data_IF_436942213262
#
_entry.id   IF_436942213262
#
_cell.length_a   1.000
_cell.length_b   1.000
_cell.length_c   1.000
_cell.angle_alpha   90.00
_cell.angle_beta   90.00
_cell.angle_gamma   90.00
#
_symmetry.space_group_name_H-M   'P 1'
#
loop_
_entity.id
_entity.type
_entity.pdbx_description
1 polymer ?
#
# COMPACT_ATOMS: atom_id res chain seq x y z
N UNK A 1 -7.13 24.64 -22.16
CA UNK A 1 -5.59 24.53 -22.61
C UNK A 1 -4.57 24.80 -20.99
N UNK A 2 -5.46 25.67 -20.47
CA UNK A 2 -4.76 25.77 -18.71
C UNK A 2 -4.83 25.11 -17.61
N UNK A 3 -5.92 24.07 -18.21
CA UNK A 3 -6.25 23.40 -16.90
C UNK A 3 -5.87 22.35 -16.42
N UNK A 4 -4.78 21.52 -17.30
CA UNK A 4 -3.82 20.10 -17.08
C UNK A 4 -3.18 20.54 -16.22
N UNK A 5 -2.26 21.83 -16.56
CA UNK A 5 -1.23 21.93 -16.16
C UNK A 5 -0.86 23.06 -14.71
N UNK A 6 -1.81 23.48 -14.03
CA UNK A 6 -2.23 23.92 -13.21
C UNK A 6 -2.29 23.08 -11.93
N UNK A 7 -3.13 21.50 -12.68
CA UNK A 7 -3.71 20.55 -11.54
C UNK A 7 -2.36 19.38 -11.63
N UNK A 8 -1.63 19.45 -12.50
CA UNK A 8 -0.56 18.27 -12.30
C UNK A 8 0.60 18.84 -11.95
N UNK A 9 1.19 19.81 -12.75
CA UNK A 9 2.65 20.69 -12.17
C UNK A 9 2.47 21.28 -11.68
N UNK A 10 3.47 22.12 -10.65
CA UNK A 10 3.62 23.16 -10.18
C UNK A 10 3.70 24.21 -11.15
N UNK A 11 2.89 25.43 -10.95
CA UNK A 11 3.04 26.50 -11.84
C UNK A 11 3.93 27.38 -10.81
N UNK A 12 4.23 28.87 -11.64
CA UNK A 12 4.87 30.07 -11.20
C UNK A 12 4.62 30.44 -9.97
N UNK A 13 3.25 31.06 -10.17
CA UNK A 13 2.55 30.51 -8.76
C UNK A 13 2.59 30.30 -7.66
N UNK A 14 2.53 29.06 -7.19
CA UNK A 14 3.10 27.79 -6.04
C UNK A 14 4.71 28.06 -6.03
N UNK A 15 5.57 27.87 -7.05
CA UNK A 15 6.76 28.66 -7.02
C UNK A 15 7.00 29.81 -6.14
N UNK A 16 6.34 30.76 -6.28
CA UNK A 16 6.14 32.33 -5.55
C UNK A 16 5.74 31.99 -3.80
N UNK A 17 4.70 31.47 -3.79
CA UNK A 17 4.29 31.26 -2.41
C UNK A 17 5.20 30.01 -1.52
N UNK A 18 6.20 29.40 -2.07
CA UNK A 18 6.98 28.32 -1.65
C UNK A 18 8.57 29.42 -1.54
N UNK A 19 8.30 30.40 -1.57
CA UNK A 19 9.80 31.50 -1.15
C UNK A 19 9.50 32.06 -0.08
N UNK A 20 10.80 31.84 1.06
CA UNK A 20 10.73 33.29 2.00
C UNK A 20 11.01 34.79 1.31
N UNK A 21 10.70 35.54 2.17
CA UNK A 21 11.38 36.91 1.58
C UNK A 21 12.46 37.08 1.40
N UNK A 22 13.82 36.08 2.00
CA UNK A 22 15.06 35.99 1.73
C UNK A 22 15.51 35.60 0.43
N UNK A 23 14.55 34.98 -0.19
CA UNK A 23 14.55 34.39 -1.66
C UNK A 23 15.07 32.53 -1.08
N UNK A 24 15.32 32.22 -0.20
CA UNK A 24 15.27 30.75 0.02
C UNK A 24 13.96 30.33 -0.49
N UNK A 25 14.40 28.68 -0.57
CA UNK A 25 13.02 27.89 -0.20
C UNK A 25 12.68 27.64 0.84
N UNK A 26 11.53 27.94 0.76
CA UNK A 26 10.67 27.85 2.64
C UNK A 26 10.34 26.61 3.16
N UNK A 27 10.92 26.60 4.31
CA UNK A 27 10.31 25.23 4.82
C UNK A 27 8.74 25.27 5.33
N UNK A 28 8.42 24.27 4.38
CA UNK A 28 6.63 23.73 4.34
C UNK A 28 6.32 22.77 5.35
N UNK A 29 5.47 23.42 5.96
CA UNK A 29 4.72 22.43 6.83
C UNK A 29 3.82 21.69 6.55
N UNK A 30 4.20 20.79 6.55
CA UNK A 30 2.94 19.33 6.68
C UNK A 30 2.16 19.23 7.48
N UNK A 31 0.94 19.37 7.27
CA UNK A 31 0.01 19.58 8.37
C UNK A 31 -1.27 19.05 7.64
N UNK A 32 -1.14 18.36 6.68
CA UNK A 32 -1.89 17.03 5.91
C UNK A 32 -1.15 15.51 6.72
N UNK A 33 0.08 15.82 6.93
CA UNK A 33 0.83 14.00 7.35
C UNK A 33 0.33 13.61 7.99
N UNK A 34 -0.42 12.52 8.03
CA UNK A 34 -0.53 11.68 8.84
C UNK A 34 0.72 10.60 9.25
N UNK A 35 0.82 10.78 10.82
CA UNK A 35 1.82 9.33 10.83
C UNK A 35 1.10 8.19 11.16
N UNK A 36 0.99 7.67 10.62
CA UNK A 36 0.86 6.14 10.57
C UNK A 36 1.93 4.85 11.18
N UNK A 37 2.04 4.18 11.54
CA UNK A 37 3.63 3.30 11.95
C UNK A 37 3.29 2.13 11.79
N UNK A 38 2.16 1.99 10.86
CA UNK A 38 1.77 0.60 10.64
C UNK A 38 2.08 -0.13 9.39
N UNK A 39 2.85 0.31 8.76
CA UNK A 39 4.34 -0.19 8.09
C UNK A 39 5.50 -0.21 8.18
N UNK A 40 5.84 0.53 9.18
CA UNK A 40 7.18 0.22 10.34
C UNK A 40 7.07 -0.65 11.37
N UNK A 41 5.93 -1.31 11.41
CA UNK A 41 5.86 -2.41 12.24
C UNK A 41 5.52 -3.84 11.48
N UNK A 42 4.85 -3.80 10.92
CA UNK A 42 4.92 -4.74 9.80
C UNK A 42 5.72 -5.85 9.20
N UNK A 43 5.73 -7.26 10.01
CA UNK A 43 6.68 -7.55 9.20
C UNK A 43 6.43 -8.09 7.29
N UNK A 44 7.87 -8.06 6.97
CA UNK A 44 7.71 -8.10 5.27
C UNK A 44 8.77 -9.19 4.97
N UNK A 45 7.76 -9.79 4.17
CA UNK A 45 8.60 -11.29 3.09
C UNK A 45 8.47 -11.11 1.83
N UNK A 46 9.50 -11.80 0.78
CA UNK A 46 9.52 -12.06 -0.30
C UNK A 46 8.39 -12.93 -0.56
N UNK A 47 7.52 -13.21 -1.99
CA UNK A 47 6.55 -13.85 -2.49
C UNK A 47 7.01 -14.72 -3.03
N UNK A 48 6.87 -16.64 -3.09
CA UNK A 48 6.88 -17.51 -3.78
C UNK A 48 6.86 -17.61 -4.77
N UNK A 49 5.77 -16.84 -5.54
CA UNK A 49 5.13 -16.27 -6.64
C UNK A 49 5.96 -14.76 -7.18
N UNK A 50 5.75 -15.14 -8.78
CA UNK A 50 6.81 -13.97 -9.42
C UNK A 50 5.86 -12.96 -9.24
N UNK A 51 4.31 -13.12 -9.29
CA UNK A 51 3.69 -11.87 -9.01
C UNK A 51 2.78 -11.67 -7.39
N UNK A 52 3.01 -12.32 -6.73
CA UNK A 52 2.59 -12.64 -4.99
C UNK A 52 3.27 -13.79 -4.49
N UNK A 53 2.52 -14.77 -3.54
CA UNK A 53 3.19 -15.29 -2.28
C UNK A 53 1.35 -16.25 -2.41
N UNK A 54 1.94 -17.55 -2.48
CA UNK A 54 0.72 -19.22 -2.38
C UNK A 54 1.62 -19.65 -1.00
N UNK A 55 0.33 -19.30 0.25
CA UNK A 55 0.16 -19.91 1.28
C UNK A 55 -0.64 -21.52 1.14
N UNK A 56 0.09 -22.42 1.58
CA UNK A 56 -0.40 -23.73 2.14
C UNK A 56 -1.25 -23.82 3.35
N UNK A 57 -2.44 -24.18 3.42
CA UNK A 57 -3.26 -24.06 4.87
C UNK A 57 -4.00 -25.66 5.00
N UNK A 58 -3.45 -26.22 6.36
CA UNK A 58 -3.93 -27.48 6.60
C UNK A 58 -5.71 -27.21 6.74
N UNK A 59 -6.64 -27.70 6.10
CA UNK A 59 -8.04 -27.77 6.29
C UNK A 59 -8.61 -28.53 7.05
N UNK A 60 -8.44 -29.76 7.39
CA UNK A 60 -8.62 -30.76 8.38
C UNK A 60 -7.47 -31.63 8.97
N UNK A 61 -7.94 -31.86 10.07
CA UNK A 61 -6.64 -33.05 10.69
C UNK A 61 -7.41 -34.56 11.28
N UNK A 62 -6.52 -35.13 10.30
CA UNK A 62 -7.46 -36.86 10.96
C UNK A 62 -7.43 -36.58 12.66
N UNK A 63 -9.00 -37.71 13.03
CA UNK A 63 -8.94 -37.79 14.26
C UNK A 63 -8.65 -39.52 14.80
N UNK A 64 -8.23 -40.20 15.58
CA UNK A 64 -8.42 -41.21 16.20
C UNK A 64 -9.47 -42.19 16.30
N UNK A 65 -9.94 -42.91 16.12
CA UNK A 65 -11.15 -43.82 16.75
C UNK A 65 -11.03 -44.53 17.59
N UNK A 66 -11.19 -44.99 18.73
CA UNK A 66 -11.51 -45.56 19.51
C UNK A 66 -12.09 -47.21 19.02
N UNK A 67 -11.22 -48.23 18.85
CA UNK A 67 -12.01 -49.54 18.79
C UNK A 67 -11.99 -50.46 19.87
N UNK A 68 -12.92 -51.58 19.46
CA UNK A 68 -13.33 -53.00 20.31
C UNK A 68 -12.12 -53.89 20.05
N UNK A 69 -12.24 -55.27 20.43
CA UNK A 69 -11.65 -56.36 20.40
C UNK A 69 -12.42 -57.02 18.70
N UNK A 70 -11.72 -57.02 18.00
CA UNK A 70 -12.43 -57.73 16.34
C UNK A 70 -12.69 -56.81 16.16
N UNK A 71 -12.65 -55.03 15.97
CA UNK A 71 -13.51 -53.92 15.15
C UNK A 71 -12.02 -53.63 14.39
N UNK A 72 -12.37 -53.07 12.87
CA UNK A 72 -11.71 -52.34 12.06
C UNK A 72 -11.71 -51.21 12.49
N UNK A 73 -10.65 -50.10 11.69
CA UNK A 73 -10.29 -48.82 12.34
C UNK A 73 -10.75 -48.14 10.71
N UNK A 74 -11.08 -46.96 10.75
CA UNK A 74 -11.49 -46.25 9.45
C UNK A 74 -10.05 -45.34 9.41
N UNK A 75 -9.79 -45.77 8.23
CA UNK A 75 -8.32 -44.81 7.78
C UNK A 75 -9.05 -42.81 7.48
N UNK A 76 -8.40 -42.05 7.70
CA UNK A 76 -8.71 -41.25 7.31
C UNK A 76 -7.27 -40.19 7.33
N UNK A 77 -7.35 -39.23 6.40
CA UNK A 77 -6.67 -38.49 5.78
C UNK A 77 -6.53 -36.91 6.13
N UNK A 78 -5.61 -35.95 6.53
CA UNK A 78 -5.69 -34.43 6.08
C UNK A 78 -5.98 -34.03 4.65
N UNK A 79 -6.82 -32.90 4.73
CA UNK A 79 -6.93 -31.92 3.48
C UNK A 79 -6.45 -30.64 3.84
N UNK A 80 -5.77 -30.11 2.58
CA UNK A 80 -4.97 -28.63 1.92
C UNK A 80 -5.34 -28.09 1.45
N UNK A 81 -5.40 -26.91 1.58
CA UNK A 81 -6.10 -25.50 0.62
C UNK A 81 -5.09 -24.51 0.38
N UNK A 82 -4.53 -24.24 -0.91
CA UNK A 82 -3.92 -23.41 -1.29
C UNK A 82 -4.78 -21.98 -1.38
N UNK A 83 -3.78 -21.35 -1.22
CA UNK A 83 -3.97 -19.56 -0.83
C UNK A 83 -3.33 -18.46 -1.97
N UNK A 84 -3.68 -17.60 -2.79
CA UNK A 84 -2.92 -17.30 -3.59
C UNK A 84 -3.42 -15.55 -3.43
N UNK A 85 -2.52 -14.72 -2.78
CA UNK A 85 -2.33 -13.76 -2.76
C UNK A 85 -1.41 -12.80 -3.82
N UNK A 86 -2.07 -11.73 -4.20
CA UNK A 86 -1.50 -10.66 -5.35
C UNK A 86 -0.79 -9.97 -4.89
N UNK A 87 0.45 -9.34 -5.51
CA UNK A 87 1.21 -8.23 -4.69
C UNK A 87 0.69 -6.78 -5.91
N UNK A 88 0.82 -5.55 -5.40
CA UNK A 88 0.42 -4.21 -6.04
C UNK A 88 1.61 -3.60 -6.22
N UNK A 89 1.85 -3.12 -7.60
CA UNK A 89 2.66 -1.79 -7.98
C UNK A 89 2.20 -0.40 -7.32
N UNK A 90 2.69 0.35 -6.61
CA UNK A 90 1.78 1.56 -6.29
C UNK A 90 3.51 2.73 -6.10
N UNK A 91 3.36 3.28 -7.56
CA UNK A 91 4.46 4.23 -7.88
C UNK A 91 3.63 5.51 -8.28
N UNK A 92 4.40 6.37 -7.93
CA UNK A 92 4.35 8.33 -8.44
C UNK A 92 5.22 8.63 -9.05
N UNK A 93 5.15 9.50 -9.76
CA UNK A 93 5.96 10.20 -10.61
C UNK A 93 5.92 11.70 -9.94
N UNK A 94 6.93 12.13 -9.47
CA UNK A 94 7.22 14.06 -9.26
C UNK A 94 7.70 14.60 -10.06
N UNK A 95 7.03 15.21 -10.73
CA UNK A 95 7.39 16.14 -12.50
C UNK A 95 7.34 17.70 -12.37
N UNK A 96 8.77 17.87 -12.42
CA UNK A 96 8.93 19.93 -12.36
C UNK A 96 9.36 20.26 -13.17
N UNK A 97 9.26 21.55 -13.70
CA UNK A 97 9.52 21.95 -14.67
C UNK A 97 11.29 22.42 -14.60
N UNK A 98 12.02 22.72 -15.55
CA UNK A 98 13.41 22.61 -15.12
C UNK A 98 13.63 24.29 -15.14
N UNK A 99 12.99 24.79 -15.51
CA UNK A 99 13.46 26.00 -15.68
C UNK A 99 12.50 26.99 -14.72
N UNK A 100 11.62 26.30 -14.64
CA UNK A 100 11.29 27.05 -13.09
C UNK A 100 12.02 26.40 -11.61
N UNK A 101 12.34 24.87 -11.53
CA UNK A 101 13.24 24.61 -10.53
C UNK A 101 14.45 25.35 -10.40
N UNK A 102 15.10 25.96 -11.88
CA UNK A 102 16.36 26.87 -11.56
C UNK A 102 15.90 28.24 -10.91
N UNK A 103 14.83 28.69 -11.26
CA UNK A 103 14.56 30.38 -10.42
C UNK A 103 15.34 30.52 -9.52
N UNK A 104 15.34 29.76 -8.42
CA UNK A 104 15.54 30.24 -6.89
C UNK A 104 17.46 29.91 -6.54
N UNK A 105 18.16 29.52 -8.24
CA UNK A 105 19.47 29.01 -7.88
C UNK A 105 19.87 27.36 -6.70
N UNK A 106 18.65 27.18 -6.11
CA UNK A 106 18.55 25.53 -5.51
C UNK A 106 17.65 25.10 -5.99
N UNK A 107 17.84 24.64 -7.07
CA UNK A 107 16.71 23.30 -7.37
C UNK A 107 16.29 22.23 -6.76
N UNK A 108 17.81 22.06 -6.48
CA UNK A 108 17.73 20.70 -5.49
C UNK A 108 16.91 21.04 -4.12
N UNK A 109 16.59 21.96 -3.49
CA UNK A 109 15.63 22.19 -2.24
C UNK A 109 14.21 22.29 -2.21
N UNK A 110 14.39 22.93 -3.55
CA UNK A 110 12.48 22.70 -4.36
C UNK A 110 12.22 21.67 -4.79
N UNK A 111 13.01 20.71 -5.46
CA UNK A 111 12.46 19.48 -5.85
C UNK A 111 12.31 18.50 -4.70
N UNK A 112 13.31 18.70 -3.51
CA UNK A 112 13.02 17.94 -2.37
C UNK A 112 11.64 18.27 -1.72
N UNK A 113 11.15 19.47 -1.39
CA UNK A 113 10.37 19.99 -0.73
C UNK A 113 9.03 19.40 -1.78
N UNK A 114 8.77 19.04 -2.74
CA UNK A 114 7.86 18.05 -3.96
C UNK A 114 7.91 17.06 -3.33
N UNK A 115 8.79 16.33 -3.55
CA UNK A 115 9.05 14.74 -3.24
C UNK A 115 8.53 14.37 -2.24
N UNK A 116 9.10 15.13 -0.81
CA UNK A 116 8.76 14.78 0.45
C UNK A 116 6.64 14.90 0.55
N UNK A 117 6.11 15.67 0.15
CA UNK A 117 4.77 15.46 -0.04
C UNK A 117 4.22 13.91 -0.76
N UNK A 118 5.51 13.41 -2.24
CA UNK A 118 4.63 12.39 -2.79
C UNK A 118 5.38 11.23 -2.02
N UNK A 119 6.59 11.61 -1.14
CA UNK A 119 6.84 10.17 -0.42
C UNK A 119 5.47 9.60 0.92
N UNK A 120 5.13 11.07 1.46
CA UNK A 120 3.92 11.09 2.14
C UNK A 120 2.80 10.02 1.72
N UNK A 121 2.62 10.95 0.60
CA UNK A 121 1.03 10.85 -0.30
C UNK A 121 0.88 9.06 -0.35
N UNK A 122 2.57 8.63 -1.16
CA UNK A 122 2.74 7.26 -1.06
C UNK A 122 2.55 6.23 0.25
N UNK A 123 2.80 6.71 1.41
CA UNK A 123 3.07 5.84 2.47
C UNK A 123 1.46 6.26 3.20
N UNK A 124 0.82 7.08 3.07
CA UNK A 124 -0.41 6.88 3.28
C UNK A 124 -1.44 6.08 2.00
N UNK A 125 -1.47 5.89 1.39
CA UNK A 125 -2.37 5.39 0.29
C UNK A 125 -1.70 3.66 0.31
N UNK A 126 -0.21 3.34 1.03
CA UNK A 126 -0.11 2.11 0.81
C UNK A 126 -0.70 1.61 2.56
N UNK A 127 -0.98 2.32 3.35
CA UNK A 127 -0.91 1.86 4.22
C UNK A 127 -2.86 1.99 4.62
N UNK A 128 -3.57 2.31 3.99
CA UNK A 128 -4.81 2.43 3.20
C UNK A 128 -4.78 1.22 2.63
N UNK A 129 -4.03 0.81 1.89
CA UNK A 129 -3.89 -0.42 0.96
C UNK A 129 -4.47 -1.95 1.77
N UNK A 130 -3.96 -1.39 2.70
CA UNK A 130 -3.28 -2.98 3.92
C UNK A 130 -4.37 -3.35 4.29
N UNK A 131 -5.48 -1.79 5.26
CA UNK A 131 -6.39 -2.40 5.62
C UNK A 131 -7.69 -2.22 4.28
N UNK A 132 -8.01 -1.85 3.72
CA UNK A 132 -9.31 -1.93 2.98
C UNK A 132 -8.87 -2.04 1.65
N UNK A 133 -7.57 -1.75 1.00
CA UNK A 133 -7.64 -2.49 -0.17
C UNK A 133 -8.46 -3.50 -0.87
N UNK A 134 -8.92 -3.99 -1.70
CA UNK A 134 -9.83 -4.75 -2.15
C UNK A 134 -9.51 -5.53 -3.78
N UNK A 135 -8.58 -6.38 -3.72
CA UNK A 135 -8.38 -7.21 -5.38
C UNK A 135 -9.74 -7.37 -5.93
N UNK A 136 -10.49 -7.58 -5.15
CA UNK A 136 -12.04 -8.14 -6.49
C UNK A 136 -12.80 -7.26 -6.83
N UNK A 137 -12.42 -5.57 -6.26
CA UNK A 137 -12.86 -4.81 -7.13
C UNK A 137 -11.99 -4.15 -8.34
N UNK A 138 -10.43 -4.03 -7.30
CA UNK A 138 -9.45 -3.10 -7.48
C UNK A 138 -8.26 -4.01 -8.13
N UNK A 139 -8.32 -5.08 -9.01
CA UNK A 139 -7.43 -6.01 -9.48
C UNK A 139 -6.27 -5.46 -9.05
N UNK A 140 -5.69 -4.43 -9.66
CA UNK A 140 -4.31 -3.94 -9.39
C UNK A 140 -4.04 -3.83 -7.86
N UNK A 141 -5.19 -3.57 -7.06
CA UNK A 141 -4.52 -3.43 -5.34
C UNK A 141 -4.46 -4.78 -4.80
N UNK A 142 -3.62 -4.61 -3.12
CA UNK A 142 -3.26 -5.55 -2.83
C UNK A 142 -4.86 -6.21 -2.03
N UNK A 143 -5.13 -7.26 -1.91
CA UNK A 143 -6.20 -7.80 -0.97
C UNK A 143 -5.79 -7.31 0.96
N UNK A 144 -6.68 -6.18 1.16
CA UNK A 144 -5.97 -5.94 2.80
C UNK A 144 -6.94 -6.65 3.43
N UNK A 145 -6.77 -6.45 5.01
CA UNK A 145 -7.59 -6.86 5.84
C UNK A 145 -9.15 -6.96 6.21
N UNK A 146 -9.37 -5.65 5.84
CA UNK A 146 -11.02 -5.45 5.59
C UNK A 146 -11.66 -6.47 5.00
N UNK A 147 -11.55 -6.35 3.83
CA UNK A 147 -12.31 -7.57 2.86
C UNK A 147 -12.07 -8.85 3.36
N UNK A 148 -11.10 -9.09 3.87
CA UNK A 148 -10.75 -10.22 4.32
C UNK A 148 -11.49 -10.92 5.11
N UNK A 149 -12.02 -9.64 6.22
CA UNK A 149 -12.57 -10.30 7.84
C UNK A 149 -13.78 -9.42 7.19
N UNK A 150 -14.77 -9.54 6.45
CA UNK A 150 -15.99 -8.26 6.12
C UNK A 150 -17.19 -9.47 6.26
N UNK A 151 -17.11 -10.64 7.01
CA UNK A 151 -18.49 -11.26 7.48
C UNK A 151 -18.64 -11.64 9.08
N UNK A 152 -20.19 -12.00 9.37
CA UNK A 152 -19.82 -12.03 10.42
C UNK A 152 -20.62 -13.68 11.08
N UNK A 153 -20.61 -14.43 9.66
CA UNK A 153 -21.38 -15.83 9.54
C UNK A 153 -20.66 -16.29 8.69
N UNK A 154 -19.85 -16.00 8.01
CA UNK A 154 -18.99 -17.06 7.43
C UNK A 154 -17.72 -16.95 7.62
N UNK A 155 -16.89 -18.25 7.47
CA UNK A 155 -15.39 -18.61 7.29
C UNK A 155 -14.36 -17.77 8.30
N UNK A 156 -14.43 -16.49 8.88
CA UNK A 156 -13.60 -15.89 9.66
C UNK A 156 -14.75 -15.03 10.84
N UNK A 157 -15.51 -15.31 10.85
CA UNK A 157 -16.41 -14.86 11.94
C UNK A 157 -15.69 -14.98 13.56
N UNK A 158 -15.11 -16.01 13.30
CA UNK A 158 -14.35 -16.10 15.18
C UNK A 158 -13.62 -15.45 15.17
N UNK A 159 -13.20 -14.67 14.41
CA UNK A 159 -12.00 -13.35 14.28
C UNK A 159 -12.56 -12.32 14.76
N UNK A 160 -14.24 -12.30 14.26
CA UNK A 160 -14.31 -10.71 14.36
C UNK A 160 -15.52 -10.56 15.38
N UNK A 161 -15.52 -9.64 16.30
CA UNK A 161 -15.94 -9.35 17.37
C UNK A 161 -16.81 -7.87 17.03
N UNK A 162 -18.52 -8.86 16.97
CA UNK A 162 -19.49 -7.78 16.72
C UNK A 162 -20.00 -6.58 17.58
N UNK A 163 -19.15 -5.12 17.58
CA UNK A 163 -19.52 -3.75 18.58
C UNK A 163 -20.65 -3.16 18.50
N UNK A 164 -21.76 -3.94 17.62
CA UNK A 164 -23.48 -3.93 18.01
C UNK A 164 -23.72 -2.60 17.31
N UNK A 165 -23.19 -1.84 17.21
CA UNK A 165 -23.27 -0.24 15.65
C UNK A 165 -24.12 -0.96 14.53
N UNK A 166 -24.96 -0.68 14.08
CA UNK A 166 -25.71 -0.02 13.04
C UNK A 166 -25.65 0.73 11.83
N UNK A 167 -25.31 1.07 10.61
CA UNK A 167 -25.73 2.55 9.89
C UNK A 167 -24.40 2.30 9.49
N UNK A 168 -24.10 3.68 8.42
CA UNK A 168 -22.88 4.22 8.13
C UNK A 168 -21.64 4.20 9.19
N UNK A 169 -21.95 5.02 9.81
CA UNK A 169 -21.09 5.64 10.96
C UNK A 169 -20.50 4.17 12.20
N UNK A 170 -19.72 3.27 11.63
CA UNK A 170 -19.33 2.70 11.90
C UNK A 170 -17.64 2.42 11.86
N UNK A 171 -17.27 2.50 12.91
CA UNK A 171 -15.54 2.17 12.95
C UNK A 171 -14.85 1.13 13.46
N UNK A 172 -14.01 0.50 13.19
CA UNK A 172 -13.39 -1.15 13.58
C UNK A 172 -11.78 -0.57 14.42
N UNK A 173 -11.51 -1.71 15.14
CA UNK A 173 -10.79 -1.89 15.87
C UNK A 173 -9.42 -3.18 15.57
N UNK A 174 -8.10 -2.83 15.12
CA UNK A 174 -7.33 -3.82 14.50
C UNK A 174 -6.53 -4.62 15.41
N UNK A 175 -6.41 -5.77 16.01
CA UNK A 175 -5.39 -6.40 16.30
C UNK A 175 -4.74 -7.78 15.54
N UNK A 176 -3.30 -7.09 15.24
CA UNK A 176 -2.64 -7.94 14.17
C UNK A 176 -1.35 -8.28 14.87
N UNK A 177 -0.80 -10.28 14.65
CA UNK A 177 0.68 -10.47 14.77
C UNK A 177 1.01 -10.68 14.06
N UNK A 178 2.01 -9.95 14.37
CA UNK A 178 3.35 -10.04 13.08
C UNK A 178 4.13 -11.37 12.92
N UNK A 179 4.01 -12.04 11.87
CA UNK A 179 5.21 -13.17 12.13
C UNK A 179 5.27 -13.87 10.71
N UNK A 180 6.35 -14.35 10.09
CA UNK A 180 6.31 -15.47 9.07
C UNK A 180 5.47 -16.33 8.61
N UNK A 181 4.79 -17.18 9.84
CA UNK A 181 3.44 -17.60 9.94
C UNK A 181 2.22 -17.63 10.27
N UNK A 182 2.41 -16.01 9.89
CA UNK A 182 1.03 -15.52 10.55
C UNK A 182 0.40 -14.41 9.51
N UNK A 183 0.67 -12.76 10.09
CA UNK A 183 0.34 -12.08 9.06
C UNK A 183 1.47 -11.34 9.20
N UNK A 184 1.46 -11.16 7.47
CA UNK A 184 3.03 -10.68 6.34
C UNK A 184 2.46 -9.77 5.70
N UNK A 185 3.38 -8.75 5.10
CA UNK A 185 3.09 -7.83 4.00
C UNK A 185 4.16 -8.77 2.93
N UNK A 186 3.66 -8.49 1.93
CA UNK A 186 4.43 -9.38 0.76
C UNK A 186 5.05 -8.47 -0.14
N UNK A 187 6.05 -8.89 -0.74
CA UNK A 187 6.79 -8.07 -2.22
C UNK A 187 6.98 -9.07 -3.29
N UNK A 188 6.57 -8.56 -4.77
CA UNK A 188 7.04 -9.85 -5.41
C UNK A 188 8.72 -10.33 -5.41
N UNK A 189 8.96 -11.39 -5.98
CA UNK A 189 9.66 -12.40 -6.39
C UNK A 189 11.20 -11.20 -6.98
N UNK A 190 12.38 -11.11 -5.90
CA UNK A 190 13.15 -10.53 -6.74
C UNK A 190 13.19 -8.93 -6.78
N UNK A 191 12.40 -8.17 -6.16
CA UNK A 191 12.18 -6.85 -6.14
C UNK A 191 12.35 -6.59 -4.70
N UNK A 192 12.90 -5.19 -4.53
CA UNK A 192 13.44 -4.54 -3.19
C UNK A 192 11.85 -4.33 -2.09
N UNK A 193 11.71 -4.52 -1.10
CA UNK A 193 11.03 -4.24 -0.07
C UNK A 193 11.34 -2.56 0.37
N UNK A 194 10.50 -2.15 0.39
CA UNK A 194 10.06 -0.68 0.72
C UNK A 194 9.97 0.69 -0.58
N UNK A 195 10.14 1.94 0.24
CA UNK A 195 9.76 2.94 -0.73
C UNK A 195 11.55 2.69 -1.63
N UNK A 196 11.15 2.88 -3.08
CA UNK A 196 12.02 3.55 -3.66
C UNK A 196 12.43 4.57 -4.60
N UNK A 197 13.21 5.59 -4.49
CA UNK A 197 13.21 6.82 -5.17
C UNK A 197 14.62 6.84 -6.05
N UNK A 198 14.12 7.15 -7.03
CA UNK A 198 14.76 7.41 -8.90
C UNK A 198 14.72 8.47 -9.15
N UNK A 199 16.06 8.73 -9.10
CA UNK A 199 15.49 10.23 -10.13
C UNK A 199 15.90 9.75 -11.56
N UNK A 200 15.06 10.48 -12.01
CA UNK A 200 14.82 10.07 -13.84
C UNK A 200 15.32 10.92 -14.70
N UNK A 201 16.05 12.08 -14.00
CA UNK A 201 16.54 13.62 -14.76
C UNK A 201 15.61 14.16 -16.05
N UNK A 202 16.00 14.91 -16.69
CA UNK A 202 15.38 15.84 -17.87
C UNK A 202 15.05 14.73 -18.84
N UNK A 203 13.40 15.47 -19.18
CA UNK A 203 12.93 14.56 -20.01
C UNK A 203 11.90 15.70 -20.69
N UNK A 204 11.90 15.90 -22.19
CA UNK A 204 10.78 16.51 -23.11
C UNK A 204 9.42 16.01 -22.77
N UNK A 205 8.57 16.78 -22.21
CA UNK A 205 6.73 16.98 -21.79
C UNK A 205 6.02 17.75 -22.59
N UNK A 206 5.03 16.95 -23.56
CA UNK A 206 4.12 17.45 -23.97
C UNK A 206 3.09 18.77 -23.70
N UNK A 207 2.99 19.83 -23.64
CA UNK A 207 2.05 20.66 -23.42
C UNK A 207 1.01 20.26 -23.99
N UNK A 208 -0.11 21.71 -23.82
CA UNK A 208 -1.76 20.65 -23.99
C UNK A 208 -1.75 20.81 -25.48
N UNK A 209 -0.80 21.47 -26.22
CA UNK A 209 -0.83 21.67 -27.66
C UNK A 209 0.22 20.93 -28.51
N UNK A 210 0.98 19.62 -27.75
CA UNK A 210 1.66 18.90 -27.78
C UNK A 210 3.22 19.00 -28.46
N UNK A 211 3.59 20.08 -28.14
CA UNK A 211 4.99 20.57 -28.05
C UNK A 211 5.79 20.41 -27.13
N UNK A 212 6.68 20.02 -26.95
CA UNK A 212 7.85 19.51 -26.16
C UNK A 212 8.56 20.73 -25.31
N UNK A 213 7.98 20.89 -23.81
CA UNK A 213 9.20 21.55 -23.27
C UNK A 213 9.49 20.68 -22.32
#
# INVERSE_FOLDING_TARGET
>A
MATELSTKFLTLSDWAKRIDPDGTTAPVIELLAETNPLLMDAHMMEGNLPTGHRSTQRTTQPSGTWRQLNQGVAETKSTTRQVDDSAGMLEAYSAVDVALANLNGNAQSFRFSEDAAFVQGLGEDATDAVIYGNSGVNPEQPHGLAPRYNSLTTGTFNYVINGGGSGSDNTSIWLVTWGPQTCTLIHPKGSMAGLQVQDLGERPWDDGSSNPY
#
